data_IF_592120616182
#
_entry.id   IF_592120616182
#
_cell.length_a   1.000
_cell.length_b   1.000
_cell.length_c   1.000
_cell.angle_alpha   90.00
_cell.angle_beta   90.00
_cell.angle_gamma   90.00
#
_symmetry.space_group_name_H-M   'P 1'
#
loop_
_entity.id
_entity.type
_entity.pdbx_description
1 polymer ?
#
# COMPACT_ATOMS: atom_id res chain seq x y z
N UNK A 1 4.54 17.36 8.81
CA UNK A 1 5.20 17.06 7.32
C UNK A 1 3.87 17.32 6.56
N UNK A 2 3.24 18.68 5.96
CA UNK A 2 2.10 18.96 5.35
C UNK A 2 2.23 18.29 4.03
N UNK A 3 1.30 17.87 2.96
CA UNK A 3 1.73 17.62 1.44
C UNK A 3 1.13 18.92 1.02
N UNK A 4 2.16 19.29 0.09
CA UNK A 4 1.54 20.35 -1.12
C UNK A 4 0.62 20.12 -1.75
N UNK A 5 -0.97 20.26 -1.44
CA UNK A 5 -2.02 20.11 -2.29
C UNK A 5 -2.02 21.97 -3.15
N UNK A 6 -1.59 21.63 -4.41
CA UNK A 6 -1.51 22.09 -5.62
C UNK A 6 -0.88 21.16 -6.83
N UNK A 7 -1.66 21.09 -7.77
CA UNK A 7 -2.96 20.94 -8.55
C UNK A 7 -2.93 20.82 -9.91
N UNK A 8 -3.91 20.20 -10.65
CA UNK A 8 -4.31 20.00 -12.41
C UNK A 8 -3.48 18.62 -12.59
N UNK A 9 -3.80 17.57 -12.34
CA UNK A 9 -3.77 16.55 -12.94
C UNK A 9 -5.20 15.40 -13.27
N UNK A 10 -6.08 16.41 -13.08
CA UNK A 10 -7.43 15.60 -13.04
C UNK A 10 -7.94 15.83 -14.37
N UNK A 11 -8.64 14.50 -14.75
CA UNK A 11 -9.43 14.55 -15.93
C UNK A 11 -10.84 14.94 -15.57
N UNK A 12 -10.56 16.27 -16.27
CA UNK A 12 -12.13 16.72 -16.42
C UNK A 12 -12.91 16.17 -16.98
N UNK A 13 -14.52 17.10 -16.70
CA UNK A 13 -15.55 16.38 -16.82
C UNK A 13 -15.92 16.27 -18.81
N UNK A 14 -14.87 16.91 -19.57
CA UNK A 14 -15.72 16.41 -21.00
C UNK A 14 -14.17 15.40 -21.51
N UNK A 15 -13.21 15.30 -20.40
CA UNK A 15 -12.10 14.17 -20.74
C UNK A 15 -13.28 12.75 -20.68
N UNK A 16 -14.46 12.89 -19.47
CA UNK A 16 -14.98 11.84 -19.55
C UNK A 16 -16.19 10.96 -19.70
N UNK A 17 -16.69 12.79 -20.41
CA UNK A 17 -17.59 12.68 -21.51
C UNK A 17 -17.08 12.18 -22.83
N UNK A 18 -15.83 12.18 -23.04
CA UNK A 18 -15.21 12.05 -24.15
C UNK A 18 -15.03 10.43 -24.68
N UNK A 19 -15.03 9.61 -23.25
CA UNK A 19 -14.85 8.33 -23.43
C UNK A 19 -15.76 7.23 -22.55
N UNK A 20 -16.79 8.15 -23.03
CA UNK A 20 -18.32 7.46 -22.07
C UNK A 20 -19.20 6.43 -23.02
N UNK A 21 -18.89 6.66 -24.48
CA UNK A 21 -19.47 5.69 -25.18
C UNK A 21 -18.44 4.50 -25.35
N UNK A 22 -17.94 4.14 -24.63
CA UNK A 22 -17.08 2.76 -24.34
C UNK A 22 -18.28 1.62 -24.58
N UNK A 23 -18.18 0.29 -25.51
CA UNK A 23 -18.82 -0.31 -25.49
C UNK A 23 -18.98 -1.31 -24.70
N UNK A 24 -19.97 -2.29 -24.40
CA UNK A 24 -19.79 -3.14 -23.24
C UNK A 24 -18.79 -4.32 -24.02
N UNK A 25 -18.54 -4.77 -23.31
CA UNK A 25 -17.90 -6.27 -23.07
C UNK A 25 -18.16 -7.46 -23.84
N UNK A 26 -18.24 -8.23 -24.89
CA UNK A 26 -18.64 -9.27 -25.30
C UNK A 26 -18.71 -10.43 -24.91
N UNK A 27 -19.16 -11.60 -24.98
CA UNK A 27 -18.77 -12.78 -24.48
C UNK A 27 -17.17 -13.44 -25.46
N UNK A 28 -17.09 -12.88 -26.97
CA UNK A 28 -16.06 -12.90 -28.17
C UNK A 28 -15.17 -11.99 -27.32
N UNK A 29 -15.26 -11.01 -27.27
CA UNK A 29 -14.42 -9.56 -27.15
C UNK A 29 -13.11 -10.34 -25.24
N UNK A 30 -14.13 -11.14 -24.71
CA UNK A 30 -13.26 -12.10 -23.34
C UNK A 30 -12.31 -13.24 -24.11
N UNK A 31 -13.46 -13.82 -25.04
CA UNK A 31 -12.60 -14.99 -25.73
C UNK A 31 -11.22 -14.61 -26.48
N UNK A 32 -10.82 -13.29 -26.74
CA UNK A 32 -10.15 -12.79 -27.63
C UNK A 32 -9.08 -11.77 -26.55
N UNK A 33 -9.39 -12.10 -25.14
CA UNK A 33 -8.33 -11.43 -24.47
C UNK A 33 -7.16 -12.24 -24.10
N UNK A 34 -5.86 -11.73 -24.15
CA UNK A 34 -4.47 -12.13 -23.47
C UNK A 34 -4.13 -11.61 -22.77
N UNK A 35 -3.52 -12.57 -21.45
CA UNK A 35 -2.61 -11.97 -20.32
C UNK A 35 -1.80 -10.88 -20.48
N UNK A 36 -1.76 -9.97 -19.71
CA UNK A 36 -1.05 -8.62 -19.69
C UNK A 36 0.41 -8.75 -19.91
N UNK A 37 1.21 -9.91 -19.47
CA UNK A 37 2.36 -10.16 -20.06
C UNK A 37 2.92 -10.93 -21.28
N UNK A 38 1.61 -11.31 -22.11
CA UNK A 38 1.28 -11.94 -23.49
C UNK A 38 1.26 -10.30 -24.32
N UNK A 39 0.28 -9.46 -23.81
CA UNK A 39 0.23 -8.46 -24.34
C UNK A 39 0.96 -7.04 -24.60
N UNK A 40 1.79 -7.02 -23.47
CA UNK A 40 2.69 -6.12 -23.49
C UNK A 40 3.94 -6.56 -22.69
N UNK A 41 4.69 -7.69 -23.34
CA UNK A 41 6.24 -8.45 -22.65
C UNK A 41 7.26 -7.37 -22.43
N UNK A 42 7.17 -6.28 -23.11
CA UNK A 42 8.23 -5.31 -22.33
C UNK A 42 7.91 -4.66 -21.26
N UNK A 43 7.09 -4.46 -21.43
CA UNK A 43 6.29 -3.40 -19.83
C UNK A 43 6.45 -4.93 -18.41
N UNK A 44 5.57 -5.94 -18.86
CA UNK A 44 5.97 -6.92 -18.03
C UNK A 44 7.51 -7.23 -17.47
N UNK A 45 7.92 -7.31 -18.31
CA UNK A 45 9.70 -7.11 -18.00
C UNK A 45 10.06 -6.22 -16.96
N UNK A 46 9.49 -4.84 -16.77
CA UNK A 46 10.33 -3.72 -16.85
C UNK A 46 9.24 -3.24 -14.75
N UNK A 47 7.86 -3.96 -15.11
CA UNK A 47 7.49 -3.79 -13.72
C UNK A 47 7.93 -4.64 -12.95
N UNK A 48 8.58 -3.93 -11.51
CA UNK A 48 9.12 -4.77 -10.53
C UNK A 48 7.97 -5.57 -9.75
N UNK A 49 7.37 -6.90 -9.87
CA UNK A 49 6.33 -7.14 -8.50
C UNK A 49 7.37 -7.22 -7.52
N UNK A 50 6.73 -7.08 -6.61
CA UNK A 50 6.55 -6.78 -5.39
C UNK A 50 6.43 -8.67 -5.06
N UNK A 51 7.37 -8.98 -4.68
CA UNK A 51 7.49 -10.39 -3.98
C UNK A 51 6.21 -10.74 -3.55
N UNK A 52 6.13 -12.22 -3.14
CA UNK A 52 5.34 -12.76 -2.29
C UNK A 52 5.23 -12.26 -0.43
N UNK A 53 4.35 -11.85 0.07
CA UNK A 53 5.13 -11.32 1.32
C UNK A 53 5.16 -12.20 2.54
N UNK A 54 6.17 -12.30 2.56
CA UNK A 54 7.06 -13.72 3.63
C UNK A 54 6.69 -13.18 5.06
N UNK A 55 6.47 -12.53 4.83
CA UNK A 55 5.96 -12.84 6.65
C UNK A 55 5.25 -12.61 7.45
N UNK A 56 4.47 -13.28 8.16
CA UNK A 56 2.72 -12.56 9.19
C UNK A 56 3.52 -11.23 9.53
N UNK A 57 1.90 -10.42 8.70
CA UNK A 57 2.04 -9.09 8.78
C UNK A 57 1.85 -8.93 10.79
N UNK A 58 2.56 -8.15 11.73
CA UNK A 58 2.13 -7.41 12.74
C UNK A 58 0.58 -7.65 13.03
N UNK A 59 0.53 -8.09 14.03
CA UNK A 59 -1.23 -7.65 14.60
C UNK A 59 -1.33 -6.46 14.57
N UNK A 60 -2.40 -5.76 14.32
CA UNK A 60 -3.11 -4.90 14.38
C UNK A 60 -3.81 -4.77 15.76
N UNK A 61 -3.29 -4.50 16.85
CA UNK A 61 -4.81 -4.51 18.17
C UNK A 61 -4.02 -3.41 18.54
N UNK A 62 -4.81 -2.68 19.52
CA UNK A 62 -5.38 -1.59 19.99
C UNK A 62 -5.01 -1.70 21.85
N UNK A 63 -4.19 -1.63 22.27
CA UNK A 63 -3.07 -1.51 23.45
C UNK A 63 -3.06 -0.29 24.19
N UNK A 64 -3.27 -0.54 25.52
CA UNK A 64 -3.90 0.88 26.10
C UNK A 64 -2.45 0.73 27.09
N UNK A 65 -1.47 1.38 26.57
CA UNK A 65 -0.03 2.11 27.82
C UNK A 65 -0.34 3.30 28.26
N UNK A 66 0.96 2.88 29.31
CA UNK A 66 0.60 3.82 30.67
C UNK A 66 1.42 5.44 29.77
N UNK A 67 1.11 6.78 30.07
CA UNK A 67 1.43 7.89 29.49
C UNK A 67 3.04 7.91 29.85
N UNK A 68 3.81 7.53 30.81
CA UNK A 68 5.04 7.40 30.77
C UNK A 68 6.10 6.59 29.62
N UNK A 69 5.31 5.63 29.73
CA UNK A 69 5.75 4.81 28.38
C UNK A 69 5.96 5.50 27.38
N UNK A 70 4.68 5.78 26.73
CA UNK A 70 4.64 6.20 25.16
C UNK A 70 5.33 7.78 25.29
N UNK A 71 5.33 8.54 26.28
CA UNK A 71 6.45 10.11 26.44
C UNK A 71 7.65 9.55 25.85
N UNK A 72 8.43 8.14 26.95
CA UNK A 72 9.42 8.08 26.73
C UNK A 72 9.93 7.49 25.26
N UNK A 73 9.49 6.75 24.78
CA UNK A 73 9.34 6.29 23.71
C UNK A 73 9.69 7.07 22.07
N UNK A 74 8.26 8.00 22.28
CA UNK A 74 8.17 8.99 21.55
C UNK A 74 9.27 10.27 21.39
N UNK A 75 9.97 10.52 22.55
CA UNK A 75 11.32 11.64 22.53
C UNK A 75 12.56 11.07 22.00
N UNK A 76 12.56 9.75 21.78
CA UNK A 76 13.31 9.05 20.65
C UNK A 76 12.83 9.31 19.18
N UNK A 77 12.44 10.13 18.50
CA UNK A 77 11.56 10.33 17.35
C UNK A 77 11.07 9.10 16.42
N UNK A 78 10.94 8.98 15.10
CA UNK A 78 10.66 8.41 14.42
C UNK A 78 10.92 6.97 14.69
N UNK A 79 10.06 5.81 14.72
CA UNK A 79 10.12 4.37 14.40
C UNK A 79 10.14 4.01 15.99
N UNK A 80 9.72 4.96 17.02
CA UNK A 80 9.14 4.51 18.29
C UNK A 80 8.06 3.69 18.66
N UNK A 81 7.17 3.10 17.74
CA UNK A 81 6.08 1.61 17.74
C UNK A 81 7.55 0.70 17.40
N UNK A 82 8.51 0.40 16.65
CA UNK A 82 9.43 -0.34 16.53
C UNK A 82 10.41 -0.61 17.75
N UNK A 83 10.14 0.37 18.43
CA UNK A 83 11.66 0.45 19.49
C UNK A 83 10.82 -0.27 20.79
N UNK A 84 9.34 0.04 20.75
CA UNK A 84 8.63 -0.29 21.78
C UNK A 84 8.29 -1.62 21.73
N UNK A 85 8.02 -2.36 20.45
CA UNK A 85 7.79 -3.61 20.26
C UNK A 85 8.83 -4.39 20.41
N UNK A 86 10.03 -3.96 19.93
CA UNK A 86 11.79 -4.62 20.62
C UNK A 86 11.36 -4.98 22.09
N UNK A 87 11.29 -3.92 22.60
CA UNK A 87 11.28 -4.19 23.42
C UNK A 87 10.19 -5.04 24.89
N UNK A 88 9.00 -5.07 24.13
CA UNK A 88 8.31 -6.32 24.18
C UNK A 88 8.61 -7.66 24.03
N UNK A 89 9.56 -8.06 22.63
CA UNK A 89 10.19 -8.96 22.55
C UNK A 89 11.06 -9.35 23.10
N UNK A 90 11.85 -8.71 23.87
CA UNK A 90 13.13 -8.93 24.96
C UNK A 90 12.73 -9.22 25.70
N UNK A 91 11.57 -8.60 26.66
CA UNK A 91 11.00 -9.30 27.89
C UNK A 91 10.68 -10.47 27.82
N UNK A 92 9.45 -10.98 26.74
CA UNK A 92 8.94 -12.20 26.66
C UNK A 92 10.19 -13.34 26.33
N UNK A 93 11.46 -12.59 25.69
CA UNK A 93 12.26 -13.66 25.49
C UNK A 93 13.20 -14.32 27.08
N UNK A 94 13.04 -13.14 27.36
CA UNK A 94 13.56 -13.01 29.12
C UNK A 94 12.98 -13.51 30.36
N UNK A 95 11.48 -14.06 29.82
CA UNK A 95 10.28 -14.37 31.02
C UNK A 95 9.78 -15.61 30.28
#
# INVERSE_FOLDING_TARGET
MTYPKNAALGYTKADMDAVSNNPEWTAEDFARAKPFAEAFPDLAKSIRARGPQKAPKKVSTTLRLSPEVIEHFKSGGPGWQSRIDAALKDWVAAH
#
